data_IF_213805393599
#
_entry.id   IF_213805393599
#
_cell.length_a   1.000
_cell.length_b   1.000
_cell.length_c   1.000
_cell.angle_alpha   90.00
_cell.angle_beta   90.00
_cell.angle_gamma   90.00
#
_symmetry.space_group_name_H-M   'P 1'
#
loop_
_entity.id
_entity.type
_entity.pdbx_description
1 polymer ?
#
# COMPACT_ATOMS: atom_id res chain seq x y z
N UNK A 1 -6.57 1.09 33.33
CA UNK A 1 -5.51 0.73 32.33
C UNK A 1 -6.22 0.71 30.81
N UNK A 2 -6.30 1.93 29.82
CA UNK A 2 -6.89 2.46 28.55
C UNK A 2 -5.62 1.52 27.73
N UNK A 3 -6.53 0.88 27.20
CA UNK A 3 -5.75 0.06 25.86
C UNK A 3 -5.61 0.79 25.10
N UNK A 4 -4.53 1.99 24.72
CA UNK A 4 -4.54 2.55 22.98
C UNK A 4 -4.43 1.43 22.20
N UNK A 5 -5.46 1.02 21.57
CA UNK A 5 -5.54 0.46 20.17
C UNK A 5 -4.61 1.17 19.33
N UNK A 6 -3.38 0.57 19.18
CA UNK A 6 -2.92 1.47 17.67
C UNK A 6 -3.91 0.89 16.61
N UNK A 7 -4.11 2.42 15.85
CA UNK A 7 -4.51 2.14 14.75
C UNK A 7 -3.83 1.44 14.13
N UNK A 8 -4.45 0.03 13.59
CA UNK A 8 -3.92 -0.94 12.98
C UNK A 8 -4.02 -0.07 11.78
N UNK A 9 -3.52 0.32 10.89
CA UNK A 9 -3.16 1.41 9.89
C UNK A 9 -3.62 -0.40 9.14
N UNK A 10 -4.94 0.07 8.33
CA UNK A 10 -5.42 -1.05 7.54
C UNK A 10 -4.55 -1.37 6.62
N UNK A 11 -3.46 -1.34 6.41
CA UNK A 11 -2.34 -1.39 5.66
C UNK A 11 -2.67 -2.95 4.59
N UNK A 12 -3.50 -3.33 4.46
CA UNK A 12 -4.44 -4.87 3.03
C UNK A 12 -4.17 -3.81 2.30
N UNK A 13 -3.52 -4.08 1.39
CA UNK A 13 -3.43 -4.11 0.05
C UNK A 13 -3.84 -5.26 -0.92
N UNK A 14 -4.46 -4.93 -2.13
CA UNK A 14 -4.79 -5.78 -3.17
C UNK A 14 -4.36 -5.76 -4.81
N UNK A 15 -3.66 -6.51 -5.23
CA UNK A 15 -3.07 -6.06 -6.73
C UNK A 15 -4.24 -6.37 -7.61
N UNK A 16 -4.70 -4.96 -8.40
CA UNK A 16 -6.22 -5.01 -9.62
C UNK A 16 -5.85 -5.16 -10.23
N UNK A 17 -4.46 -5.10 -10.71
CA UNK A 17 -3.46 -5.09 -12.11
C UNK A 17 -3.55 -6.99 -12.71
N UNK A 18 -3.55 -6.89 -14.11
CA UNK A 18 -3.11 -8.56 -14.15
C UNK A 18 -1.96 -8.85 -13.60
N UNK A 19 -0.74 -8.03 -13.89
CA UNK A 19 0.13 -8.15 -13.75
C UNK A 19 1.08 -6.69 -12.82
N UNK A 20 1.85 -6.78 -11.33
CA UNK A 20 2.06 -5.60 -11.34
C UNK A 20 3.52 -5.94 -11.03
N UNK A 21 4.49 -5.31 -11.08
CA UNK A 21 5.77 -5.62 -11.38
C UNK A 21 6.51 -4.97 -9.67
N UNK A 22 7.22 -5.55 -8.87
CA UNK A 22 7.20 -5.12 -7.74
C UNK A 22 8.64 -4.42 -7.79
N UNK A 23 9.01 -3.29 -8.12
CA UNK A 23 10.59 -2.87 -8.79
C UNK A 23 11.43 -2.43 -6.91
N UNK A 24 12.46 -2.72 -7.20
CA UNK A 24 13.34 -1.95 -5.86
C UNK A 24 13.32 -0.19 -5.47
N UNK A 25 13.25 -0.05 -6.13
CA UNK A 25 13.17 1.56 -5.91
C UNK A 25 11.32 2.11 -6.93
N UNK A 26 10.60 3.36 -6.07
CA UNK A 26 9.85 4.55 -6.63
C UNK A 26 10.09 4.54 -8.08
N UNK A 27 10.44 4.36 -9.23
CA UNK A 27 10.54 4.52 -10.41
C UNK A 27 10.23 3.42 -11.56
N UNK A 28 9.93 3.54 -12.86
CA UNK A 28 9.83 3.06 -13.74
C UNK A 28 11.16 2.26 -14.43
N UNK A 29 12.30 3.53 -14.25
CA UNK A 29 13.36 2.91 -14.45
C UNK A 29 14.28 1.69 -13.60
N UNK A 30 13.70 1.56 -12.52
CA UNK A 30 14.50 0.49 -11.29
C UNK A 30 14.24 -0.86 -12.11
N UNK A 31 15.07 -1.76 -11.36
CA UNK A 31 15.05 -3.35 -11.94
C UNK A 31 13.90 -4.11 -10.72
N UNK A 32 12.79 -4.70 -11.29
CA UNK A 32 11.70 -5.64 -10.75
C UNK A 32 13.05 -6.54 -10.16
N UNK A 33 12.08 -6.57 -9.03
CA UNK A 33 12.49 -7.87 -8.42
C UNK A 33 11.56 -8.96 -7.96
N UNK A 34 10.81 -8.55 -8.52
CA UNK A 34 9.27 -9.78 -8.21
C UNK A 34 8.23 -9.05 -9.42
N UNK A 35 7.37 -9.88 -9.17
CA UNK A 35 5.83 -9.83 -9.86
C UNK A 35 4.66 -9.85 -9.24
N UNK A 36 3.72 -9.43 -9.03
CA UNK A 36 2.74 -9.69 -8.25
C UNK A 36 1.55 -9.87 -9.33
N UNK A 37 0.14 -10.90 -8.59
CA UNK A 37 -0.81 -10.65 -9.66
C UNK A 37 -2.21 -10.65 -9.29
N UNK A 38 -3.02 -10.07 -10.02
CA UNK A 38 -4.45 -9.93 -9.40
C UNK A 38 -5.10 -10.67 -8.90
N UNK A 39 -5.50 -10.29 -7.65
CA UNK A 39 -6.30 -10.96 -6.46
C UNK A 39 -5.25 -11.25 -5.52
N UNK A 40 -3.61 -10.72 -5.27
CA UNK A 40 -3.03 -10.91 -4.53
C UNK A 40 -3.01 -10.06 -3.50
N UNK A 41 -2.91 -10.45 -2.23
CA UNK A 41 -2.89 -9.33 -1.04
C UNK A 41 -1.67 -9.23 -0.49
N UNK A 42 -1.57 -7.80 -0.16
CA UNK A 42 -0.19 -7.41 -0.17
C UNK A 42 -0.11 -6.48 0.92
N UNK A 43 0.97 -6.41 1.87
CA UNK A 43 0.75 -5.49 2.90
C UNK A 43 1.58 -3.95 2.23
N UNK A 44 0.61 -3.05 2.73
CA UNK A 44 1.30 -1.63 1.89
C UNK A 44 2.46 -1.39 3.33
N UNK A 45 3.38 -0.66 3.26
CA UNK A 45 4.64 -0.43 3.91
C UNK A 45 4.51 1.01 4.55
N UNK A 46 4.61 2.01 2.81
CA UNK A 46 5.16 3.32 2.79
C UNK A 46 4.78 3.58 1.38
N UNK A 47 4.39 4.83 1.18
CA UNK A 47 3.97 5.56 0.02
C UNK A 47 5.23 6.56 -0.25
N UNK A 48 5.80 6.89 -1.27
CA UNK A 48 6.49 8.06 -2.29
C UNK A 48 5.67 8.50 -3.52
N UNK A 49 6.00 9.51 -3.72
CA UNK A 49 5.66 10.36 -4.84
C UNK A 49 6.69 11.60 -5.43
N UNK A 50 7.17 10.34 -6.16
CA UNK A 50 8.42 11.32 -6.57
C UNK A 50 7.42 11.62 -8.33
N UNK A 51 7.68 12.61 -8.25
CA UNK A 51 7.15 13.34 -9.12
C UNK A 51 5.61 13.78 -8.96
N UNK A 52 4.68 13.56 -9.72
CA UNK A 52 3.30 13.25 -9.42
C UNK A 52 3.04 11.53 -9.80
N UNK A 53 3.98 10.70 -9.73
CA UNK A 53 3.39 8.95 -9.78
C UNK A 53 3.31 8.93 -8.49
N UNK A 54 2.43 8.43 -7.97
CA UNK A 54 2.26 7.83 -6.56
C UNK A 54 2.97 6.22 -6.71
N UNK A 55 3.36 5.68 -5.50
CA UNK A 55 4.10 4.35 -5.51
C UNK A 55 3.93 4.10 -3.88
N UNK A 56 3.29 3.05 -4.63
CA UNK A 56 3.30 2.10 -2.66
C UNK A 56 4.34 1.10 -2.45
N UNK A 57 5.17 1.24 -1.45
CA UNK A 57 5.93 0.06 -0.88
C UNK A 57 5.48 -0.93 -0.71
N UNK A 58 5.10 -2.59 -0.94
CA UNK A 58 4.15 -3.47 -0.70
C UNK A 58 5.38 -4.66 -0.20
N UNK A 59 4.66 -5.15 0.91
CA UNK A 59 5.14 -7.01 0.91
C UNK A 59 4.18 -7.72 -0.01
N UNK A 60 4.36 -8.22 -0.90
CA UNK A 60 3.37 -9.45 -1.09
C UNK A 60 3.27 -10.54 -0.56
N UNK A 61 2.26 -10.58 0.34
CA UNK A 61 1.96 -11.49 1.32
C UNK A 61 2.42 -13.63 0.96
N UNK A 62 1.61 -13.68 -0.43
CA UNK A 62 2.38 -14.39 -1.39
C UNK A 62 3.39 -14.89 -1.21
N UNK A 63 4.80 -14.71 -1.56
CA UNK A 63 6.14 -14.24 -1.80
C UNK A 63 6.78 -14.05 -0.82
N UNK A 64 6.38 -13.29 -0.03
CA UNK A 64 7.41 -12.69 0.75
C UNK A 64 8.23 -11.35 -0.08
N UNK A 65 7.95 -11.17 -1.04
CA UNK A 65 8.25 -10.00 -1.85
C UNK A 65 8.52 -8.43 -1.32
N UNK A 66 9.29 -7.83 -0.96
CA UNK A 66 9.24 -6.46 -0.52
C UNK A 66 9.45 -5.28 -1.80
N UNK A 67 8.62 -4.58 -2.30
CA UNK A 67 9.58 -3.42 -2.97
C UNK A 67 8.25 -2.26 -3.23
N UNK A 68 8.49 -1.90 -4.13
CA UNK A 68 7.32 -0.80 -4.99
C UNK A 68 6.96 -0.79 -6.23
N UNK A 69 5.43 -0.31 -6.59
CA UNK A 69 4.32 -0.81 -6.82
C UNK A 69 3.96 0.30 -7.03
N UNK A 70 2.88 1.12 -8.51
CA UNK A 70 2.72 2.03 -8.36
C UNK A 70 1.05 1.99 -8.03
N UNK A 71 0.73 3.04 -7.60
CA UNK A 71 -0.95 3.39 -6.49
C UNK A 71 -1.14 2.88 -7.73
N UNK A 72 -1.81 2.88 -8.78
CA UNK A 72 -2.56 2.93 -9.97
C UNK A 72 -2.95 1.46 -10.08
N UNK A 73 -1.89 0.35 -9.31
CA UNK A 73 -1.96 -1.09 -9.80
C UNK A 73 -2.68 -2.10 -8.84
N UNK A 74 -3.01 -1.41 -7.75
CA UNK A 74 -3.24 -1.72 -6.28
C UNK A 74 -4.66 -1.32 -5.32
N UNK A 75 -4.89 -1.26 -4.93
CA UNK A 75 -5.98 -1.16 -4.14
C UNK A 75 -5.81 -0.61 -2.50
N UNK A 76 -5.67 -0.33 -1.89
CA UNK A 76 -6.05 -0.05 -0.46
C UNK A 76 -7.12 0.60 -0.10
N UNK A 77 -7.18 -0.17 0.79
CA UNK A 77 -8.94 -0.10 1.79
C UNK A 77 -8.49 1.25 2.56
N UNK A 78 -7.59 1.61 2.95
CA UNK A 78 -7.00 2.56 4.44
C UNK A 78 -6.87 3.98 3.37
N UNK A 79 -7.25 4.34 2.24
CA UNK A 79 -6.92 5.92 2.52
C UNK A 79 -8.20 6.93 2.40
N UNK A 80 -9.21 6.08 2.65
CA UNK A 80 -10.92 6.90 2.83
C UNK A 80 -11.05 7.32 4.14
N UNK A 81 -10.25 7.25 5.17
CA UNK A 81 -10.38 6.99 6.65
C UNK A 81 -9.85 8.59 7.21
N UNK A 82 -10.25 9.86 6.31
CA UNK A 82 -10.74 10.62 7.84
C UNK A 82 -11.33 10.05 8.29
N UNK A 83 -11.64 9.13 8.98
CA UNK A 83 -12.96 8.58 10.24
C UNK A 83 -12.68 9.85 11.30
N UNK A 84 -13.92 10.51 10.63
CA UNK A 84 -14.12 11.08 12.06
C UNK A 84 -14.48 10.27 13.48
N UNK A 85 -13.85 10.01 14.03
CA UNK A 85 -13.60 9.63 15.10
C UNK A 85 -14.60 10.33 16.37
N UNK A 86 -15.51 9.87 16.22
CA UNK A 86 -16.77 10.62 17.04
C UNK A 86 -16.56 11.86 18.25
N UNK A 87 -14.75 11.75 18.87
CA UNK A 87 -13.94 12.75 19.56
C UNK A 87 -13.45 13.63 18.94
N UNK A 88 -13.83 13.92 17.53
CA UNK A 88 -12.98 15.07 17.04
C UNK A 88 -13.34 15.82 15.71
N UNK A 89 -14.81 15.73 15.70
CA UNK A 89 -15.57 17.07 15.12
C UNK A 89 -15.86 18.16 16.39
N UNK A 90 -15.12 19.40 15.82
CA UNK A 90 -16.11 20.28 16.38
C UNK A 90 -17.25 21.05 16.11
N UNK A 91 -17.82 21.22 17.39
CA UNK A 91 -19.22 21.50 17.20
C UNK A 91 -19.41 23.15 16.83
#
# INVERSE_FOLDING_TARGET
MTATSAHAVDNRCYITASAANVRAKATTRAVAVGVAYKGWSCAALDYSYPGDTQWAKIRVNRTGVVGWVRGDLLHTPGEGGHTCIPENCPR
#
